data_IF_307931648972
#
_entry.id   IF_307931648972
#
_cell.length_a   1.000
_cell.length_b   1.000
_cell.length_c   1.000
_cell.angle_alpha   90.00
_cell.angle_beta   90.00
_cell.angle_gamma   90.00
#
_symmetry.space_group_name_H-M   'P 1'
#
loop_
_entity.id
_entity.type
_entity.pdbx_description
1 polymer ?
#
# COMPACT_ATOMS: atom_id res chain seq x y z
N UNK A 1 -10.75 8.87 -5.63
CA UNK A 1 -11.85 8.83 -4.54
C UNK A 1 -12.47 7.60 -4.71
N UNK A 2 -12.40 6.99 -3.76
CA UNK A 2 -14.00 5.71 -3.29
C UNK A 2 -15.08 6.25 -4.02
N UNK A 3 -15.08 5.48 -4.85
CA UNK A 3 -17.03 5.00 -5.04
C UNK A 3 -17.44 4.70 -3.62
N UNK A 4 -19.12 4.78 -3.90
CA UNK A 4 -20.54 4.70 -2.79
C UNK A 4 -20.17 3.36 -1.85
N UNK A 5 -18.96 2.24 -2.14
CA UNK A 5 -18.94 0.90 -1.22
C UNK A 5 -17.41 1.44 -0.82
N UNK A 6 -16.84 2.26 -0.98
CA UNK A 6 -15.44 2.67 -0.31
C UNK A 6 -14.16 1.67 -1.19
N UNK A 7 -14.45 1.53 -2.61
CA UNK A 7 -13.69 0.38 -3.29
C UNK A 7 -13.13 2.40 -3.92
N UNK A 8 -11.52 1.99 -4.08
CA UNK A 8 -10.37 2.63 -4.72
C UNK A 8 -9.95 1.79 -5.49
N UNK A 9 -9.77 2.33 -7.09
CA UNK A 9 -8.78 1.40 -7.81
C UNK A 9 -7.85 2.29 -8.67
N UNK A 10 -6.60 1.74 -8.73
CA UNK A 10 -5.53 2.68 -9.47
C UNK A 10 -4.29 1.78 -10.18
N UNK A 11 -4.22 1.90 -11.18
CA UNK A 11 -3.64 1.05 -12.07
C UNK A 11 -1.79 1.89 -11.45
N UNK A 12 -1.01 0.56 -11.29
CA UNK A 12 0.30 1.13 -10.89
C UNK A 12 1.18 0.01 -11.10
N UNK A 13 2.53 0.48 -11.58
CA UNK A 13 3.87 -0.92 -11.85
C UNK A 13 4.50 -1.06 -10.02
N UNK A 14 4.33 -2.67 -10.38
CA UNK A 14 5.54 -3.40 -9.01
C UNK A 14 6.19 -1.86 -8.25
N UNK A 15 6.39 -1.78 -6.90
CA UNK A 15 7.22 -0.98 -6.91
C UNK A 15 8.65 -1.16 -6.43
N UNK A 16 9.92 -0.37 -7.22
CA UNK A 16 10.98 -0.63 -7.21
C UNK A 16 11.33 -0.81 -5.27
N UNK A 17 12.81 -0.90 -5.04
CA UNK A 17 13.53 -0.67 -3.70
C UNK A 17 14.66 -0.04 -3.41
N UNK A 18 14.96 0.49 -2.14
CA UNK A 18 15.69 0.62 -1.80
C UNK A 18 16.31 0.68 -0.79
N UNK A 19 17.76 1.38 -0.58
CA UNK A 19 18.51 0.48 0.87
C UNK A 19 17.75 0.86 2.34
N UNK A 20 17.58 -0.61 2.88
CA UNK A 20 17.45 0.15 4.49
C UNK A 20 15.64 -0.42 4.46
N UNK A 21 14.87 -0.76 3.42
CA UNK A 21 13.41 -0.63 3.64
C UNK A 21 12.72 -1.80 2.40
N UNK A 22 12.00 -2.68 3.23
CA UNK A 22 11.26 -3.68 2.00
C UNK A 22 9.85 -3.03 1.25
N UNK A 23 9.79 -4.01 -0.09
CA UNK A 23 9.23 -2.96 -1.27
C UNK A 23 7.75 -2.95 -0.49
N UNK A 24 7.57 -2.03 -1.33
CA UNK A 24 6.20 -0.97 -0.12
C UNK A 24 5.29 -0.41 -1.14
N UNK A 25 4.27 -0.08 -1.15
CA UNK A 25 3.58 1.42 -1.48
C UNK A 25 3.15 1.98 -0.07
N UNK A 26 3.14 3.46 -0.22
CA UNK A 26 2.85 4.44 0.40
C UNK A 26 1.07 4.46 0.13
N UNK A 27 0.01 4.35 1.28
CA UNK A 27 -1.09 4.82 1.64
C UNK A 27 -1.38 5.82 2.38
N UNK A 28 -2.58 7.01 1.53
CA UNK A 28 -2.90 7.90 3.00
C UNK A 28 -4.52 7.95 2.89
N UNK A 29 -5.59 8.00 3.63
CA UNK A 29 -6.72 7.97 3.44
C UNK A 29 -6.93 9.54 3.95
N UNK A 30 -8.13 10.24 3.29
CA UNK A 30 -8.30 11.40 3.53
C UNK A 30 -9.98 11.24 3.91
N UNK A 31 -10.64 11.56 4.39
CA UNK A 31 -11.68 11.97 4.47
C UNK A 31 -12.22 13.68 4.03
N UNK A 32 -13.57 13.66 3.98
CA UNK A 32 -13.99 15.33 3.54
C UNK A 32 -13.27 16.07 2.67
N UNK A 33 -12.40 15.50 1.69
CA UNK A 33 -12.40 16.26 0.45
C UNK A 33 -13.12 16.40 -0.71
N UNK A 34 -13.19 17.01 -1.08
CA UNK A 34 -14.18 17.89 -2.13
C UNK A 34 -14.00 18.55 -2.76
N UNK A 35 -13.91 18.52 -4.38
CA UNK A 35 -13.99 18.28 -5.94
C UNK A 35 -14.78 19.74 -5.48
N UNK A 36 -14.22 20.32 -6.50
CA UNK A 36 -15.25 22.27 -6.37
C UNK A 36 -15.38 22.27 -7.86
N UNK A 37 -16.68 21.71 -8.00
CA UNK A 37 -17.33 21.78 -9.60
C UNK A 37 -17.62 22.37 -10.69
N UNK A 38 -17.16 23.98 -10.38
CA UNK A 38 -16.84 25.13 -11.21
C UNK A 38 -14.85 24.75 -12.09
N UNK A 39 -14.47 24.44 -10.97
CA UNK A 39 -13.06 24.10 -11.51
C UNK A 39 -12.24 22.63 -11.50
N UNK A 40 -12.81 22.03 -11.28
CA UNK A 40 -12.74 20.67 -10.97
C UNK A 40 -11.12 20.43 -9.99
N UNK A 41 -11.05 21.31 -9.27
CA UNK A 41 -9.87 21.79 -8.15
C UNK A 41 -10.91 20.69 -7.23
N UNK A 42 -9.29 20.10 -6.42
CA UNK A 42 -9.56 19.34 -5.41
C UNK A 42 -9.22 19.70 -4.01
N UNK A 43 -10.52 20.07 -3.04
CA UNK A 43 -9.58 20.70 -2.12
C UNK A 43 -9.42 19.71 -0.73
N UNK A 44 -8.04 19.50 0.02
CA UNK A 44 -8.08 18.23 0.66
C UNK A 44 -9.08 18.02 1.99
N UNK A 45 -8.95 17.10 2.00
CA UNK A 45 -9.56 16.34 3.08
C UNK A 45 -8.63 16.24 4.76
N UNK A 46 -8.97 16.10 5.55
CA UNK A 46 -8.77 15.36 7.03
C UNK A 46 -7.73 14.22 6.77
N UNK A 47 -6.51 13.91 7.02
CA UNK A 47 -5.78 12.49 6.97
C UNK A 47 -6.13 11.84 7.72
N UNK A 48 -6.97 10.84 7.64
CA UNK A 48 -7.49 9.95 8.69
C UNK A 48 -6.34 8.90 9.33
N UNK A 49 -5.88 8.37 8.48
CA UNK A 49 -4.79 7.15 8.16
C UNK A 49 -3.49 7.21 7.39
N UNK A 50 -2.67 6.90 7.69
CA UNK A 50 -1.04 6.62 6.87
C UNK A 50 -0.57 5.59 7.01
N UNK A 51 -0.34 4.96 6.32
CA UNK A 51 0.33 2.97 6.20
C UNK A 51 1.20 2.86 5.28
N UNK A 52 1.42 2.12 5.43
CA UNK A 52 2.76 1.17 3.95
C UNK A 52 1.49 -0.14 3.29
N UNK A 53 1.86 -0.77 2.31
CA UNK A 53 1.39 -2.17 1.94
C UNK A 53 2.69 -2.61 1.31
N UNK A 54 3.06 -4.02 1.96
CA UNK A 54 3.60 -4.90 1.49
C UNK A 54 3.50 -5.73 1.25
N UNK A 55 4.03 -6.66 0.09
CA UNK A 55 4.20 -7.60 -0.72
C UNK A 55 5.16 -8.82 -0.07
N UNK A 56 4.64 -10.04 -0.67
CA UNK A 56 5.27 -11.46 0.05
C UNK A 56 6.32 -11.34 -0.63
N UNK A 57 7.73 -12.13 0.11
CA UNK A 57 8.88 -12.46 -0.42
C UNK A 57 8.95 -13.01 -1.94
N UNK A 58 7.93 -14.10 -2.26
CA UNK A 58 8.25 -15.14 -2.70
C UNK A 58 7.78 -14.65 -4.24
N UNK A 59 6.63 -13.60 -4.36
CA UNK A 59 6.24 -12.41 -5.19
C UNK A 59 7.22 -11.84 -5.63
N UNK A 60 8.23 -11.02 -4.54
CA UNK A 60 9.55 -9.90 -4.31
C UNK A 60 10.60 -10.90 -5.50
N UNK A 61 10.56 -11.79 -4.73
CA UNK A 61 11.49 -12.67 -5.47
C UNK A 61 11.54 -12.92 -7.18
N UNK A 62 10.82 -13.38 -7.77
CA UNK A 62 10.06 -13.64 -8.69
C UNK A 62 9.64 -12.20 -9.87
N UNK A 63 9.32 -10.70 -8.87
CA UNK A 63 9.92 -9.67 -9.95
C UNK A 63 11.03 -9.00 -9.96
N UNK A 64 12.07 -9.51 -9.10
CA UNK A 64 13.30 -8.82 -9.39
C UNK A 64 14.20 -9.63 -10.76
N UNK A 65 14.02 -11.03 -11.05
CA UNK A 65 14.65 -11.11 -11.60
C UNK A 65 13.91 -11.07 -13.09
N UNK A 66 12.84 -10.17 -13.51
CA UNK A 66 12.06 -9.36 -14.57
C UNK A 66 12.39 -8.25 -14.89
N UNK A 67 12.59 -7.82 -16.16
CA UNK A 67 13.34 -6.65 -17.11
C UNK A 67 12.25 -5.74 -16.25
N UNK A 68 12.32 -4.14 -15.85
CA UNK A 68 13.59 -4.05 -15.63
C UNK A 68 14.27 -4.02 -14.60
N UNK A 69 13.63 -4.78 -13.65
CA UNK A 69 13.83 -4.89 -12.38
C UNK A 69 15.16 -5.94 -12.05
N UNK A 70 15.61 -6.63 -12.98
CA UNK A 70 16.55 -7.08 -13.23
C UNK A 70 17.99 -6.38 -13.38
N UNK A 71 17.64 -5.55 -13.96
CA UNK A 71 19.29 -4.42 -13.88
C UNK A 71 19.37 -3.99 -12.57
N UNK A 72 18.43 -4.30 -11.44
CA UNK A 72 18.73 -3.54 -9.91
C UNK A 72 19.53 -4.22 -9.48
N UNK A 73 20.84 -3.73 -8.85
CA UNK A 73 21.85 -3.19 -8.28
C UNK A 73 22.15 -3.35 -6.96
N UNK A 74 21.09 -2.69 -6.39
CA UNK A 74 20.86 -2.32 -4.81
C UNK A 74 20.36 -4.27 -4.46
N UNK A 75 20.95 -4.45 -3.18
CA UNK A 75 20.48 -5.39 -2.16
C UNK A 75 18.95 -5.36 -1.48
N UNK A 76 18.29 -5.65 -1.76
CA UNK A 76 16.62 -5.34 -1.61
C UNK A 76 17.16 -5.84 -0.03
N UNK A 77 15.95 -5.20 1.47
CA UNK A 77 16.19 -5.39 2.48
C UNK A 77 14.93 -6.17 2.34
N UNK A 78 14.83 -7.85 3.00
CA UNK A 78 13.22 -8.36 3.12
C UNK A 78 12.33 -7.80 4.05
N UNK A 79 11.60 -8.60 4.15
CA UNK A 79 10.26 -7.97 5.21
C UNK A 79 10.47 -7.98 6.55
N UNK A 80 11.46 -9.39 6.89
CA UNK A 80 11.61 -9.84 7.93
C UNK A 80 12.62 -8.80 8.72
N UNK A 81 13.37 -7.89 7.98
CA UNK A 81 14.45 -7.27 8.16
C UNK A 81 14.12 -5.90 8.40
N UNK A 82 13.06 -5.46 7.63
CA UNK A 82 12.56 -3.83 7.67
C UNK A 82 11.94 -3.65 8.75
N UNK A 83 12.48 -2.43 9.61
CA UNK A 83 11.78 -2.11 11.30
C UNK A 83 10.63 -1.71 10.84
N UNK A 84 9.80 -0.96 9.85
CA UNK A 84 8.65 -0.26 9.53
C UNK A 84 7.53 -1.33 9.46
N UNK A 85 8.02 -3.11 8.69
CA UNK A 85 6.89 -3.89 8.79
C UNK A 85 6.71 -4.58 9.75
N UNK A 86 7.95 -4.71 10.78
CA UNK A 86 7.62 -5.21 12.16
C UNK A 86 7.04 -4.61 13.13
N UNK A 87 7.63 -2.91 13.53
CA UNK A 87 6.72 -2.05 14.21
C UNK A 87 5.18 -2.00 13.73
N UNK A 88 4.61 -1.82 12.49
CA UNK A 88 3.58 -1.71 11.98
C UNK A 88 2.43 -2.62 12.00
N UNK A 89 3.17 -3.82 12.26
CA UNK A 89 2.14 -5.06 12.30
C UNK A 89 2.15 -5.56 10.82
N UNK A 90 2.83 -5.08 9.90
CA UNK A 90 3.13 -5.26 8.57
C UNK A 90 2.36 -6.61 8.10
N UNK A 91 2.72 -7.56 8.41
CA UNK A 91 1.30 -8.58 7.99
C UNK A 91 0.14 -8.46 7.70
N UNK A 92 -0.60 -7.85 8.54
CA UNK A 92 -2.37 -7.06 8.11
C UNK A 92 -1.75 -6.21 7.14
N UNK A 93 -1.02 -5.44 6.28
CA UNK A 93 -0.76 -4.94 5.53
C UNK A 93 -0.22 -5.49 4.26
N UNK A 94 -0.28 -7.07 4.03
CA UNK A 94 0.02 -7.65 3.03
C UNK A 94 -0.85 -7.25 1.97
N UNK A 95 -1.12 -6.94 0.01
CA UNK A 95 -1.61 -7.04 -0.30
C UNK A 95 -2.20 -8.48 -1.06
N UNK A 96 -2.70 -8.69 -1.24
CA UNK A 96 -3.03 -9.99 -1.63
C UNK A 96 -3.32 -9.97 -2.91
N UNK A 97 -2.31 -10.88 -4.06
CA UNK A 97 -2.07 -10.69 -5.44
C UNK A 97 -2.28 -11.48 -6.24
N UNK A 98 -3.16 -11.63 -7.12
CA UNK A 98 -3.39 -12.63 -8.19
C UNK A 98 -2.84 -12.06 -9.73
N UNK A 99 -2.20 -13.07 -10.24
CA UNK A 99 -2.55 -12.64 -11.75
C UNK A 99 -3.66 -12.63 -12.52
N UNK A 100 -3.64 -11.19 -13.36
CA UNK A 100 -4.40 -11.00 -14.10
C UNK A 100 -4.83 -11.85 -14.96
N UNK A 101 -4.02 -12.59 -15.50
CA UNK A 101 -4.35 -14.01 -16.45
C UNK A 101 -3.22 -14.74 -15.98
N UNK A 102 -4.09 -16.31 -15.19
CA UNK A 102 -3.58 -16.84 -14.68
C UNK A 102 -2.58 -17.79 -15.14
N UNK A 103 -3.24 -18.02 -16.93
CA UNK A 103 -2.24 -18.79 -18.12
C UNK A 103 -1.63 -17.99 -18.33
N UNK A 104 -1.00 -16.51 -18.78
CA UNK A 104 -0.21 -15.88 -19.05
C UNK A 104 0.87 -15.34 -18.10
N UNK A 105 0.26 -15.66 -16.97
CA UNK A 105 1.26 -15.06 -15.96
C UNK A 105 1.94 -13.54 -15.41
N UNK A 106 3.16 -13.20 -15.65
CA UNK A 106 2.95 -11.61 -15.24
C UNK A 106 3.07 -11.32 -16.22
N UNK A 107 3.08 -11.48 -17.55
CA UNK A 107 3.05 -10.53 -19.30
C UNK A 107 1.54 -9.94 -18.59
N UNK A 108 0.82 -10.61 -18.26
CA UNK A 108 -0.61 -9.75 -18.43
C UNK A 108 -0.56 -8.73 -17.07
N UNK A 109 0.15 -9.05 -16.40
CA UNK A 109 -0.32 -8.33 -14.69
C UNK A 109 -0.41 -8.96 -13.81
N UNK A 110 -0.91 -8.03 -12.97
CA UNK A 110 -1.08 -8.24 -11.28
C UNK A 110 -2.25 -7.54 -11.06
N UNK A 111 -3.42 -8.13 -10.11
CA UNK A 111 -4.16 -7.89 -9.51
C UNK A 111 -3.84 -7.47 -8.39
N UNK A 112 -3.47 -6.42 -7.49
CA UNK A 112 -3.62 -6.34 -6.09
C UNK A 112 -4.79 -5.68 -5.22
N UNK A 113 -5.29 -6.65 -4.10
CA UNK A 113 -6.18 -6.26 -3.68
C UNK A 113 -5.86 -6.12 -1.85
N UNK A 114 -6.61 -5.01 -1.02
CA UNK A 114 -6.23 -4.67 0.03
C UNK A 114 -7.28 -4.07 0.97
N UNK A 115 -7.89 -4.98 1.99
CA UNK A 115 -8.88 -4.30 2.76
C UNK A 115 -8.32 -3.26 4.12
N UNK A 116 -8.74 -2.03 4.28
CA UNK A 116 -8.41 -0.94 4.87
C UNK A 116 -8.97 -0.55 5.75
N UNK A 117 -9.39 -1.03 6.98
CA UNK A 117 -9.86 -0.56 8.24
C UNK A 117 -9.42 0.87 8.94
N UNK A 118 -10.05 1.89 8.69
CA UNK A 118 -10.01 3.28 9.07
C UNK A 118 -10.89 3.92 9.78
N UNK A 119 -10.14 4.60 10.85
CA UNK A 119 -11.06 5.68 11.48
C UNK A 119 -11.38 7.01 11.20
N UNK A 120 -12.38 7.44 10.41
CA UNK A 120 -12.95 8.18 10.07
C UNK A 120 -11.84 9.72 10.43
N UNK A 121 -12.06 10.03 12.17
CA UNK A 121 -11.34 10.90 13.09
C UNK A 121 -10.23 10.74 13.43
N UNK A 122 -9.58 9.84 13.26
CA UNK A 122 -8.26 9.86 13.99
C UNK A 122 -7.50 10.90 13.35
N UNK A 123 -6.51 11.69 13.82
CA UNK A 123 -5.18 12.08 13.46
C UNK A 123 -4.13 10.85 13.32
N UNK A 124 -3.06 10.71 12.49
CA UNK A 124 -1.88 10.01 12.40
C UNK A 124 -0.84 10.56 13.19
N UNK A 125 -0.43 10.29 14.24
CA UNK A 125 1.04 11.07 14.35
C UNK A 125 1.77 11.04 13.23
N UNK A 126 2.11 12.73 12.62
CA UNK A 126 3.17 12.69 11.86
C UNK A 126 4.38 12.64 11.87
N UNK A 127 4.78 12.17 13.28
CA UNK A 127 6.47 11.95 13.73
C UNK A 127 6.90 9.79 13.20
N UNK A 128 5.55 9.02 13.29
CA UNK A 128 5.64 7.81 13.42
C UNK A 128 5.13 7.58 11.76
N UNK A 129 5.79 8.07 11.14
CA UNK A 129 5.74 7.47 9.46
C UNK A 129 5.66 5.77 8.95
N UNK A 130 5.20 5.01 10.16
CA UNK A 130 5.14 3.54 10.38
C UNK A 130 4.82 2.78 11.64
N UNK A 131 3.75 3.73 12.02
CA UNK A 131 3.47 2.73 13.32
C UNK A 131 1.87 3.15 13.93
N UNK A 132 0.82 1.97 13.32
CA UNK A 132 -0.29 1.22 13.69
C UNK A 132 -1.60 2.26 13.51
N UNK A 133 -2.10 1.79 12.95
CA UNK A 133 -3.52 2.58 12.72
C UNK A 133 -4.14 2.00 13.97
N UNK A 134 -5.10 3.01 14.54
CA UNK A 134 -5.67 2.93 15.79
C UNK A 134 -6.32 1.26 16.71
N UNK A 135 -6.37 0.72 17.11
CA UNK A 135 -6.43 -0.41 17.52
C UNK A 135 -7.64 -0.78 17.38
N UNK A 136 -8.74 -1.04 16.27
CA UNK A 136 -10.23 -1.50 16.53
C UNK A 136 -10.48 -1.73 18.03
N UNK A 137 -11.75 -0.98 18.49
CA UNK A 137 -12.01 -1.21 19.16
C UNK A 137 -12.93 -3.10 19.18
N UNK A 138 -12.95 -4.14 20.83
CA UNK A 138 -13.40 -4.98 20.43
C UNK A 138 -14.88 -5.23 19.80
N UNK A 139 -15.45 -6.09 19.41
CA UNK A 139 -16.53 -6.28 19.02
C UNK A 139 -17.45 -6.21 19.84
N UNK A 140 -18.36 -5.48 20.01
CA UNK A 140 -19.71 -5.79 21.06
C UNK A 140 -20.50 -6.11 20.18
#
# INVERSE_FOLDING_TARGET
MTDSNGLATFDTIYPGWYIGRATHIHLRVRFGGVIVNSTGFYLEGHISHTGQLFFNETLTDLIATQAPYSSHNITRTRIDTDGIYQQSNGALQLVSIQYKNPTVGLREGLVGIVTVGVHSSSTPDNNNMGGGGTRPPPFI
#
